data_IF_390800885648
#
_entry.id   IF_390800885648
#
_cell.length_a   1.000
_cell.length_b   1.000
_cell.length_c   1.000
_cell.angle_alpha   90.00
_cell.angle_beta   90.00
_cell.angle_gamma   90.00
#
_symmetry.space_group_name_H-M   'P 1'
#
loop_
_entity.id
_entity.type
_entity.pdbx_description
1 polymer ?
#
# COMPACT_ATOMS: atom_id res chain seq x y z
N UNK A 1 -29.07 -26.41 -10.14
CA UNK A 1 -27.83 -25.90 -9.80
C UNK A 1 -26.36 -26.77 -9.72
N UNK A 2 -26.97 -28.00 -9.12
CA UNK A 2 -25.72 -29.23 -8.35
C UNK A 2 -25.05 -29.05 -9.50
N UNK A 3 -25.21 -29.47 -11.15
CA UNK A 3 -24.12 -29.68 -11.95
C UNK A 3 -22.90 -29.00 -12.05
N UNK A 4 -23.03 -27.72 -12.29
CA UNK A 4 -22.71 -26.15 -12.67
C UNK A 4 -21.52 -26.17 -10.87
N UNK A 5 -22.02 -26.14 -9.43
CA UNK A 5 -21.02 -25.72 -8.66
C UNK A 5 -20.05 -26.50 -8.16
N UNK A 6 -20.31 -28.11 -8.97
CA UNK A 6 -19.54 -29.36 -9.07
C UNK A 6 -18.40 -29.18 -10.44
N UNK A 7 -18.81 -28.33 -11.45
CA UNK A 7 -17.89 -28.50 -12.26
C UNK A 7 -16.49 -27.26 -12.24
N UNK A 8 -15.38 -28.26 -12.42
CA UNK A 8 -14.49 -27.43 -12.18
C UNK A 8 -13.75 -26.46 -13.38
N UNK A 9 -14.48 -26.70 -14.44
CA UNK A 9 -14.59 -25.95 -15.58
C UNK A 9 -15.44 -24.62 -15.66
N UNK A 10 -16.40 -24.73 -14.94
CA UNK A 10 -17.49 -24.05 -14.47
C UNK A 10 -17.35 -23.22 -13.77
N UNK A 11 -16.22 -23.32 -12.96
CA UNK A 11 -15.47 -22.70 -11.39
C UNK A 11 -14.45 -22.05 -12.69
N UNK A 12 -13.34 -22.56 -13.42
CA UNK A 12 -12.15 -21.35 -14.04
C UNK A 12 -12.88 -20.81 -14.71
N UNK A 13 -14.13 -21.15 -15.57
CA UNK A 13 -14.93 -19.71 -16.22
C UNK A 13 -15.47 -18.89 -15.90
N UNK A 14 -15.90 -19.22 -14.14
CA UNK A 14 -16.50 -17.97 -13.97
C UNK A 14 -15.50 -17.39 -13.13
N UNK A 15 -14.01 -17.68 -12.73
CA UNK A 15 -12.41 -16.75 -12.03
C UNK A 15 -12.71 -15.67 -13.09
N UNK A 16 -12.11 -16.09 -15.11
CA UNK A 16 -11.89 -15.42 -15.90
C UNK A 16 -12.91 -14.45 -15.97
N UNK A 17 -14.03 -14.80 -16.10
CA UNK A 17 -15.32 -13.95 -16.53
C UNK A 17 -15.53 -13.14 -15.12
N UNK A 18 -15.42 -13.55 -14.05
CA UNK A 18 -15.23 -12.43 -12.89
C UNK A 18 -14.25 -11.12 -13.11
N UNK A 19 -12.75 -11.87 -12.92
CA UNK A 19 -11.87 -11.10 -13.41
C UNK A 19 -12.00 -9.76 -14.43
N UNK A 20 -12.72 -10.20 -15.70
CA UNK A 20 -12.87 -9.22 -16.78
C UNK A 20 -14.22 -8.26 -16.13
N UNK A 21 -15.11 -8.78 -16.05
CA UNK A 21 -15.94 -7.78 -15.56
C UNK A 21 -15.79 -7.38 -13.95
N UNK A 22 -14.91 -7.39 -12.88
CA UNK A 22 -14.21 -6.68 -12.19
C UNK A 22 -13.76 -5.38 -12.70
N UNK A 23 -12.72 -5.84 -14.21
CA UNK A 23 -11.87 -5.06 -14.73
C UNK A 23 -12.44 -3.71 -15.07
N UNK A 24 -13.71 -4.53 -15.93
CA UNK A 24 -14.91 -3.66 -16.75
C UNK A 24 -15.36 -2.48 -15.73
N UNK A 25 -15.75 -2.87 -14.63
CA UNK A 25 -16.20 -2.51 -13.54
C UNK A 25 -15.19 -1.17 -13.05
N UNK A 26 -13.83 -1.40 -12.81
CA UNK A 26 -13.44 -0.92 -12.48
C UNK A 26 -12.55 0.59 -13.43
N UNK A 27 -12.66 0.27 -14.74
CA UNK A 27 -12.30 0.71 -15.62
C UNK A 27 -13.57 1.73 -16.09
N UNK A 28 -14.84 1.58 -15.85
CA UNK A 28 -15.72 2.17 -16.47
C UNK A 28 -16.40 3.23 -14.97
N UNK A 29 -15.54 3.18 -13.61
CA UNK A 29 -15.79 3.90 -12.93
C UNK A 29 -14.66 5.26 -13.00
N UNK A 30 -13.35 5.09 -13.33
CA UNK A 30 -12.54 5.58 -13.37
C UNK A 30 -12.22 6.59 -14.79
N UNK A 31 -13.17 5.23 -15.99
CA UNK A 31 -13.66 6.22 -17.42
C UNK A 31 -14.79 7.53 -16.25
N UNK A 32 -16.00 7.17 -16.24
CA UNK A 32 -16.71 7.57 -15.27
C UNK A 32 -16.78 9.27 -14.96
N UNK A 33 -15.71 8.88 -13.66
CA UNK A 33 -14.93 9.70 -13.21
C UNK A 33 -14.35 10.80 -14.13
N UNK A 34 -13.38 10.62 -14.63
CA UNK A 34 -12.66 11.20 -15.83
C UNK A 34 -13.69 12.40 -16.78
N UNK A 35 -14.55 11.46 -17.03
CA UNK A 35 -16.09 12.05 -17.74
C UNK A 35 -16.84 13.17 -16.91
N UNK A 36 -16.85 13.00 -15.85
CA UNK A 36 -17.43 13.83 -15.12
C UNK A 36 -16.61 15.18 -14.35
N UNK A 37 -15.50 14.74 -14.65
CA UNK A 37 -14.23 15.90 -13.92
C UNK A 37 -13.89 16.75 -15.66
N UNK A 38 -14.16 16.37 -16.88
CA UNK A 38 -14.42 17.55 -17.50
C UNK A 38 -15.31 17.19 -18.82
N UNK A 39 -16.54 17.41 -17.56
CA UNK A 39 -18.16 17.94 -18.23
C UNK A 39 -18.51 17.53 -19.13
N UNK A 40 -18.37 16.18 -19.90
CA UNK A 40 -18.94 15.38 -20.38
C UNK A 40 -20.02 15.39 -20.45
N UNK A 41 -20.98 15.37 -19.45
CA UNK A 41 -22.31 15.35 -18.86
C UNK A 41 -23.25 16.58 -19.06
N UNK A 42 -22.48 17.88 -18.85
CA UNK A 42 -23.39 19.11 -18.75
C UNK A 42 -23.01 20.01 -19.67
N UNK A 43 -21.67 19.93 -20.52
CA UNK A 43 -21.37 20.61 -21.31
C UNK A 43 -21.69 19.94 -23.00
N UNK A 44 -22.41 20.92 -23.89
CA UNK A 44 -22.34 19.96 -25.57
C UNK A 44 -21.17 20.18 -25.55
N UNK A 45 -20.77 18.88 -26.76
CA UNK A 45 -19.56 18.74 -27.37
C UNK A 45 -18.47 19.52 -27.81
N UNK A 46 -19.27 20.72 -28.30
CA UNK A 46 -18.51 21.89 -28.88
C UNK A 46 -17.68 22.48 -27.75
N UNK A 47 -18.19 22.63 -26.68
CA UNK A 47 -17.71 23.42 -25.49
C UNK A 47 -16.59 22.12 -24.68
N UNK A 48 -17.32 21.22 -24.84
CA UNK A 48 -15.91 19.95 -23.98
C UNK A 48 -14.66 19.92 -25.21
N UNK A 49 -15.07 20.03 -26.96
CA UNK A 49 -13.74 19.92 -27.94
C UNK A 49 -13.01 21.13 -27.28
N UNK A 50 -13.52 22.22 -27.35
CA UNK A 50 -13.10 23.96 -26.87
C UNK A 50 -12.01 23.52 -25.77
N UNK A 51 -12.60 22.79 -24.69
CA UNK A 51 -11.57 23.09 -23.07
C UNK A 51 -10.86 22.49 -23.70
N UNK A 52 -10.93 20.88 -24.19
CA UNK A 52 -9.79 20.30 -24.33
C UNK A 52 -8.41 20.36 -25.18
N UNK A 53 -8.69 21.15 -26.46
CA UNK A 53 -8.26 21.95 -27.49
C UNK A 53 -7.44 23.72 -26.66
N UNK A 54 -8.19 24.00 -25.92
CA UNK A 54 -7.50 24.77 -25.10
C UNK A 54 -5.59 24.47 -24.17
N UNK A 55 -6.40 23.26 -23.77
CA UNK A 55 -5.37 22.74 -22.85
C UNK A 55 -4.05 22.31 -23.93
N UNK A 56 -4.60 21.43 -25.19
CA UNK A 56 -3.67 21.02 -26.01
C UNK A 56 -2.92 22.22 -26.50
N UNK A 57 -3.45 23.08 -27.04
CA UNK A 57 -2.61 24.32 -27.51
C UNK A 57 -1.69 24.89 -26.79
N UNK A 58 -2.23 24.85 -25.32
CA UNK A 58 -1.47 25.87 -24.48
C UNK A 58 0.31 25.28 -24.15
N UNK A 59 0.00 23.13 -24.49
CA UNK A 59 1.16 22.86 -24.36
C UNK A 59 2.06 22.73 -25.38
N UNK A 60 1.52 22.55 -26.73
CA UNK A 60 1.99 23.56 -28.01
C UNK A 60 2.86 24.34 -28.01
N UNK A 61 2.42 25.28 -27.44
CA UNK A 61 2.86 26.91 -27.41
C UNK A 61 4.06 26.85 -26.10
N UNK A 62 3.70 26.21 -24.95
CA UNK A 62 4.70 26.23 -24.02
C UNK A 62 6.26 25.31 -24.73
N UNK A 63 5.72 24.01 -25.16
CA UNK A 63 6.48 23.42 -26.08
C UNK A 63 7.58 24.43 -26.93
N UNK A 64 6.69 25.04 -27.93
CA UNK A 64 7.52 25.59 -28.62
C UNK A 64 8.28 27.41 -28.35
N UNK A 65 7.70 27.59 -27.33
CA UNK A 65 8.15 28.85 -26.68
C UNK A 65 9.59 27.94 -25.94
N UNK A 66 9.52 27.33 -25.19
CA UNK A 66 10.45 27.02 -24.21
C UNK A 66 11.72 25.97 -24.43
N UNK A 67 11.21 25.05 -25.45
CA UNK A 67 11.83 23.80 -26.09
C UNK A 67 12.91 24.56 -27.10
N UNK A 68 11.74 25.26 -27.78
CA UNK A 68 12.10 25.51 -29.25
C UNK A 68 13.38 26.47 -29.57
N UNK A 69 11.89 27.90 -29.41
CA UNK A 69 12.72 28.99 -29.39
C UNK A 69 13.70 29.96 -28.38
N UNK A 70 13.51 29.47 -27.64
CA UNK A 70 14.99 29.85 -26.55
C UNK A 70 15.76 29.21 -27.10
N UNK A 71 15.97 27.71 -27.49
CA UNK A 71 16.98 27.20 -28.32
C UNK A 71 17.18 27.79 -29.88
N UNK A 72 16.60 28.28 -30.55
CA UNK A 72 16.76 28.58 -31.78
C UNK A 72 17.22 30.44 -31.66
N UNK A 73 17.13 31.02 -30.36
CA UNK A 73 17.74 32.45 -30.19
C UNK A 73 19.43 32.28 -29.77
N UNK A 74 19.70 31.28 -29.29
CA UNK A 74 20.84 31.05 -29.04
C UNK A 74 21.96 30.73 -29.85
N UNK A 75 20.80 29.08 -31.04
CA UNK A 75 21.66 28.52 -32.20
C UNK A 75 20.32 28.63 -32.98
N UNK A 76 21.00 29.66 -34.33
CA UNK A 76 19.52 29.61 -35.72
C UNK A 76 19.71 28.65 -36.35
N UNK A 77 20.62 27.43 -36.78
CA UNK A 77 20.62 26.22 -37.50
C UNK A 77 19.25 25.52 -36.90
N UNK A 78 18.67 25.74 -35.71
CA UNK A 78 17.17 25.17 -35.34
C UNK A 78 16.54 25.74 -35.55
N UNK A 79 15.94 26.52 -36.79
CA UNK A 79 15.23 27.16 -37.36
C UNK A 79 14.52 25.32 -38.20
N UNK A 80 15.37 25.01 -39.19
CA UNK A 80 14.71 23.78 -39.43
C UNK A 80 14.09 22.99 -38.72
N UNK A 81 14.80 22.52 -37.58
CA UNK A 81 14.32 21.97 -36.45
C UNK A 81 12.56 21.83 -35.92
N UNK A 82 12.44 23.34 -36.51
CA UNK A 82 11.22 24.50 -35.72
C UNK A 82 10.30 23.81 -37.01
N UNK A 83 10.80 24.23 -38.16
CA UNK A 83 9.68 24.03 -39.61
C UNK A 83 9.38 22.86 -39.62
N UNK A 84 10.22 21.91 -39.53
CA UNK A 84 10.21 20.03 -39.62
C UNK A 84 8.64 20.37 -38.33
N UNK A 85 9.21 20.48 -37.62
CA UNK A 85 8.50 19.46 -36.05
C UNK A 85 7.36 20.38 -36.44
N UNK A 86 7.32 21.19 -36.18
CA UNK A 86 5.83 22.50 -37.03
C UNK A 86 5.12 22.72 -37.99
N UNK A 87 6.21 22.15 -39.03
CA UNK A 87 5.06 21.69 -40.54
C UNK A 87 3.69 21.95 -40.36
N UNK A 88 2.59 22.62 -41.31
CA UNK A 88 1.63 22.10 -41.27
C UNK A 88 0.91 20.99 -41.80
N UNK A 89 2.43 19.93 -42.34
CA UNK A 89 2.22 18.81 -42.88
C UNK A 89 1.78 17.99 -41.28
N UNK A 90 2.58 18.24 -40.57
CA UNK A 90 2.89 16.98 -38.98
C UNK A 90 2.18 17.66 -38.09
N UNK A 91 1.93 18.78 -38.32
CA UNK A 91 0.82 19.16 -36.87
C UNK A 91 -0.40 19.86 -37.91
N UNK A 92 -1.98 19.95 -36.90
CA UNK A 92 -2.71 21.09 -36.91
C UNK A 92 -2.70 22.31 -35.83
N UNK A 93 -1.93 22.38 -34.89
CA UNK A 93 -0.95 23.40 -34.24
C UNK A 93 -0.60 24.57 -35.36
N UNK A 94 -1.39 25.54 -35.41
CA UNK A 94 -1.10 27.00 -35.93
C UNK A 94 -0.23 28.12 -35.40
N UNK A 95 0.46 28.95 -35.45
CA UNK A 95 1.37 29.91 -34.58
C UNK A 95 1.64 31.08 -35.63
N UNK A 96 1.82 31.95 -34.92
CA UNK A 96 2.60 33.62 -34.75
C UNK A 96 3.07 34.44 -33.52
N UNK A 97 4.24 33.76 -33.64
CA UNK A 97 4.97 34.72 -32.63
C UNK A 97 5.71 36.18 -33.04
N UNK A 98 5.49 36.94 -32.10
CA UNK A 98 6.23 38.07 -32.42
C UNK A 98 6.54 38.76 -31.34
N UNK A 99 7.38 39.67 -31.39
CA UNK A 99 8.50 40.47 -30.40
C UNK A 99 7.81 41.22 -29.95
N UNK A 100 8.39 42.33 -28.67
CA UNK A 100 7.13 43.13 -27.90
C UNK A 100 7.28 44.16 -29.09
N UNK A 101 7.46 44.51 -30.36
CA UNK A 101 7.16 45.54 -30.98
C UNK A 101 6.15 45.26 -31.90
N UNK A 102 5.71 43.77 -31.95
CA UNK A 102 4.58 43.18 -32.67
C UNK A 102 5.31 42.75 -34.08
N UNK A 103 6.47 42.60 -34.26
CA UNK A 103 7.27 41.46 -35.33
C UNK A 103 7.16 40.44 -35.22
N UNK A 104 6.49 39.76 -36.76
CA UNK A 104 6.73 38.16 -36.25
C UNK A 104 8.26 38.24 -36.56
N UNK A 105 8.30 36.87 -35.31
CA UNK A 105 9.61 36.30 -35.81
C UNK A 105 9.40 34.82 -36.38
N UNK A 106 8.51 34.21 -35.82
CA UNK A 106 8.08 32.76 -36.39
C UNK A 106 6.72 32.64 -36.59
N UNK A 107 6.64 32.14 -38.14
CA UNK A 107 4.74 31.77 -38.36
C UNK A 107 5.04 30.28 -39.23
N UNK A 108 3.70 29.99 -38.99
CA UNK A 108 3.14 29.05 -39.79
C UNK A 108 2.16 29.07 -40.18
N UNK A 109 1.74 30.23 -39.86
CA UNK A 109 -0.29 30.42 -40.06
C UNK A 109 -0.08 31.03 -41.43
N UNK A 110 -0.94 30.39 -42.73
CA UNK A 110 -1.11 31.16 -43.38
C UNK A 110 -2.65 31.91 -43.93
N UNK A 111 -3.45 32.71 -43.01
CA UNK A 111 -3.99 33.24 -43.01
C UNK A 111 -5.37 32.66 -43.30
N UNK A 112 -5.50 31.32 -43.22
CA UNK A 112 -6.48 30.01 -43.17
C UNK A 112 -7.77 29.99 -41.99
N UNK A 113 -8.53 29.18 -42.73
CA UNK A 113 -9.65 28.74 -41.67
C UNK A 113 -9.51 28.14 -40.45
N UNK A 114 -9.69 28.46 -39.42
CA UNK A 114 -9.11 27.72 -37.81
C UNK A 114 -10.61 27.33 -37.17
N UNK A 115 -10.56 26.80 -36.26
CA UNK A 115 -11.66 26.29 -35.66
C UNK A 115 -11.18 27.20 -34.02
N UNK A 116 -10.09 27.23 -33.54
CA UNK A 116 -9.80 28.07 -32.91
C UNK A 116 -8.90 29.33 -32.73
N UNK A 117 -8.79 29.89 -31.72
CA UNK A 117 -7.66 30.99 -32.29
C UNK A 117 -7.61 31.31 -30.27
N UNK A 118 -6.43 31.41 -29.72
CA UNK A 118 -6.08 31.84 -28.34
C UNK A 118 -4.98 32.78 -28.56
N UNK A 119 -4.55 33.60 -27.38
CA UNK A 119 -2.86 34.29 -27.83
C UNK A 119 -2.52 34.22 -25.99
N UNK A 120 -1.35 33.44 -26.46
CA UNK A 120 -0.50 33.76 -25.44
C UNK A 120 0.47 34.93 -24.84
N UNK A 121 0.93 35.19 -23.66
CA UNK A 121 2.32 36.50 -23.27
C UNK A 121 3.28 35.04 -22.91
N UNK A 122 4.26 35.59 -23.27
CA UNK A 122 5.51 34.56 -22.75
C UNK A 122 6.76 35.80 -22.40
N UNK A 123 7.13 35.73 -21.11
CA UNK A 123 8.29 36.71 -20.36
C UNK A 123 9.77 35.68 -20.32
N UNK A 124 10.64 36.19 -21.21
CA UNK A 124 11.49 35.77 -20.67
C UNK A 124 12.38 36.07 -19.58
N UNK A 125 12.87 35.03 -18.80
CA UNK A 125 13.59 36.20 -17.73
C UNK A 125 14.07 34.63 -16.49
N UNK A 126 15.35 34.52 -15.83
CA UNK A 126 15.53 33.50 -15.40
C UNK A 126 15.56 34.12 -14.18
N UNK A 127 15.41 32.94 -13.37
CA UNK A 127 15.87 33.39 -11.18
C UNK A 127 17.34 33.05 -11.08
N UNK A 128 17.99 34.61 -10.78
CA UNK A 128 19.17 34.46 -10.44
C UNK A 128 18.96 34.33 -8.80
N UNK A 129 19.83 33.01 -8.92
CA UNK A 129 20.19 32.80 -7.05
C UNK A 129 21.63 33.43 -7.16
N UNK A 130 21.29 34.94 -5.83
CA UNK A 130 22.39 34.90 -5.68
C UNK A 130 23.18 34.21 -4.02
N UNK A 131 24.07 33.62 -4.45
CA UNK A 131 24.29 32.80 -3.24
C UNK A 131 24.60 33.36 -1.78
N UNK A 132 23.89 34.15 -1.23
CA UNK A 132 23.75 34.58 0.15
C UNK A 132 22.34 34.97 0.08
N UNK A 133 22.05 33.74 1.54
CA UNK A 133 20.79 34.03 1.33
C UNK A 133 20.20 34.92 2.42
N UNK A 134 19.78 35.72 1.96
CA UNK A 134 19.39 36.90 2.62
C UNK A 134 18.45 37.73 1.65
N UNK A 135 18.55 37.85 0.67
CA UNK A 135 17.91 38.61 -0.83
C UNK A 135 17.01 37.79 -1.61
N UNK A 136 15.51 38.87 -1.46
CA UNK A 136 14.77 37.99 -2.40
C UNK A 136 15.34 37.74 -3.73
N UNK A 137 14.72 36.37 -4.38
CA UNK A 137 15.17 36.16 -5.73
C UNK A 137 14.63 37.73 -6.69
N UNK A 138 15.70 37.96 -7.12
CA UNK A 138 15.40 39.64 -8.47
C UNK A 138 15.31 38.72 -9.25
N UNK A 139 14.22 39.10 -10.19
CA UNK A 139 13.79 38.75 -11.27
C UNK A 139 14.50 39.36 -12.67
N UNK A 140 15.46 38.94 -13.26
CA UNK A 140 16.06 39.65 -14.20
C UNK A 140 14.80 39.97 -15.69
N UNK A 141 14.14 40.97 -15.47
CA UNK A 141 13.55 41.14 -17.22
C UNK A 141 13.75 41.13 -18.47
N UNK A 142 13.74 40.11 -18.61
CA UNK A 142 13.98 39.60 -20.51
C UNK A 142 13.21 40.16 -21.13
N UNK A 143 12.98 39.91 -22.70
CA UNK A 143 12.45 40.51 -23.24
C UNK A 143 10.77 39.58 -23.36
N UNK A 144 9.23 40.29 -23.64
CA UNK A 144 7.70 40.13 -23.94
C UNK A 144 7.69 39.52 -25.11
N UNK A 145 7.37 38.38 -25.38
CA UNK A 145 6.99 37.78 -26.72
C UNK A 145 5.49 37.35 -26.75
N UNK A 146 4.53 38.14 -27.78
CA UNK A 146 3.07 37.53 -27.76
C UNK A 146 3.07 36.51 -29.15
N UNK A 147 2.49 35.64 -28.65
CA UNK A 147 1.95 34.23 -29.53
C UNK A 147 0.54 34.08 -29.95
N UNK A 148 0.42 34.50 -31.26
CA UNK A 148 -1.13 33.92 -31.77
C UNK A 148 -1.56 32.50 -31.78
N UNK A 149 -1.67 31.53 -31.45
CA UNK A 149 -2.09 30.38 -31.55
C UNK A 149 -3.38 29.97 -31.71
N UNK A 150 -3.27 28.85 -33.17
CA UNK A 150 -4.86 28.61 -33.94
C UNK A 150 -4.35 27.17 -33.93
N UNK A 151 -5.68 26.48 -34.16
CA UNK A 151 -5.99 25.01 -34.47
C UNK A 151 -6.53 25.04 -36.20
N UNK A 152 -6.39 24.52 -37.35
CA UNK A 152 -6.84 24.59 -38.20
C UNK A 152 -8.01 23.56 -38.03
N UNK A 153 -8.92 24.49 -39.02
CA UNK A 153 -10.46 23.70 -39.01
C UNK A 153 -10.67 22.21 -39.63
N UNK A 154 -10.10 21.48 -40.81
CA UNK A 154 -10.06 19.95 -41.12
C UNK A 154 -8.25 20.34 -39.97
N UNK A 155 -8.98 18.94 -39.52
CA UNK A 155 -7.73 17.90 -38.71
C UNK A 155 -7.01 17.45 -39.79
N UNK A 156 -5.93 17.68 -40.22
CA UNK A 156 -5.33 16.90 -41.64
C UNK A 156 -3.80 16.07 -40.83
N UNK A 157 -3.21 16.26 -39.89
CA UNK A 157 -2.04 15.27 -39.07
C UNK A 157 -2.31 14.76 -37.88
N UNK A 158 -2.25 13.55 -38.13
CA UNK A 158 -1.88 12.43 -36.91
C UNK A 158 -1.33 12.88 -35.84
N UNK A 159 -1.72 14.05 -35.53
CA UNK A 159 -1.24 14.76 -34.13
C UNK A 159 -2.13 14.88 -32.81
N UNK A 160 -1.89 15.47 -31.60
CA UNK A 160 -2.74 15.00 -30.46
C UNK A 160 -3.96 15.51 -30.67
N UNK A 161 -4.34 16.78 -31.35
CA UNK A 161 -6.04 16.92 -31.84
C UNK A 161 -6.49 16.14 -32.53
N UNK A 162 -6.21 15.29 -33.55
CA UNK A 162 -6.77 14.58 -34.56
C UNK A 162 -7.13 13.19 -33.26
N UNK A 163 -6.25 12.66 -32.56
CA UNK A 163 -6.04 11.73 -31.37
C UNK A 163 -7.42 11.96 -30.56
N UNK A 164 -7.23 13.48 -29.75
CA UNK A 164 -8.44 13.76 -28.88
C UNK A 164 -9.33 14.14 -29.57
N UNK A 165 -9.71 14.64 -30.81
CA UNK A 165 -11.41 15.18 -31.65
C UNK A 165 -11.84 13.33 -31.85
N UNK A 166 -11.06 11.81 -31.65
CA UNK A 166 -11.72 10.98 -32.62
C UNK A 166 -11.99 10.53 -30.98
N UNK A 167 -11.29 10.30 -29.75
CA UNK A 167 -11.42 10.32 -28.39
C UNK A 167 -12.72 11.43 -28.20
N UNK A 168 -12.49 12.13 -28.00
CA UNK A 168 -13.77 13.15 -27.49
C UNK A 168 -15.11 12.53 -28.14
N UNK A 169 -15.37 12.56 -29.49
CA UNK A 169 -16.39 12.14 -29.75
C UNK A 169 -16.86 10.92 -29.85
N UNK A 170 -16.05 9.65 -29.40
CA UNK A 170 -16.20 8.24 -28.84
C UNK A 170 -16.96 8.66 -27.46
N UNK A 171 -15.88 9.17 -26.67
CA UNK A 171 -16.18 9.15 -25.17
C UNK A 171 -17.74 10.35 -25.00
N UNK A 172 -17.65 10.89 -25.65
CA UNK A 172 -18.70 11.83 -25.61
C UNK A 172 -20.42 10.87 -25.96
N UNK A 173 -20.28 10.47 -27.00
CA UNK A 173 -21.14 9.06 -27.86
C UNK A 173 -21.38 8.23 -27.02
N UNK A 174 -20.65 7.39 -26.09
CA UNK A 174 -20.72 6.79 -25.22
C UNK A 174 -20.95 6.93 -23.65
N UNK A 175 -21.04 8.35 -23.53
CA UNK A 175 -21.00 8.66 -21.79
C UNK A 175 -22.19 8.13 -21.25
N UNK A 176 -23.21 7.96 -21.65
CA UNK A 176 -24.27 7.07 -21.17
C UNK A 176 -23.95 5.58 -20.83
N UNK A 177 -24.01 5.08 -22.05
CA UNK A 177 -23.65 3.50 -22.37
C UNK A 177 -22.20 3.27 -21.16
N UNK A 178 -21.40 3.65 -21.14
CA UNK A 178 -20.41 4.05 -20.13
C UNK A 178 -20.81 3.41 -18.64
N UNK A 179 -22.14 4.17 -18.17
CA UNK A 179 -22.64 4.11 -16.65
C UNK A 179 -23.10 2.81 -16.72
N UNK A 180 -23.85 2.29 -17.71
CA UNK A 180 -24.88 1.57 -18.03
C UNK A 180 -23.72 0.19 -18.07
N UNK A 181 -22.79 -0.05 -18.86
CA UNK A 181 -21.73 -1.09 -18.60
C UNK A 181 -20.86 -1.56 -17.68
N UNK A 182 -20.49 -0.24 -16.56
CA UNK A 182 -20.39 -0.12 -15.48
C UNK A 182 -21.20 -0.86 -14.41
N UNK A 183 -22.36 -0.51 -14.21
CA UNK A 183 -23.32 -1.11 -13.26
C UNK A 183 -23.74 -2.53 -13.76
N UNK A 184 -23.77 -3.01 -15.10
CA UNK A 184 -24.15 -4.55 -15.54
C UNK A 184 -22.68 -5.26 -15.32
N UNK A 185 -21.72 -4.80 -15.33
CA UNK A 185 -20.15 -5.10 -15.01
C UNK A 185 -20.10 -5.86 -13.58
N UNK A 186 -20.93 -4.94 -12.60
CA UNK A 186 -20.84 -4.80 -11.28
C UNK A 186 -21.55 -5.86 -10.70
N UNK A 187 -23.17 -6.00 -11.09
CA UNK A 187 -23.91 -6.71 -10.94
C UNK A 187 -23.36 -8.35 -11.49
N UNK A 188 -23.20 -8.47 -12.66
CA UNK A 188 -22.35 -9.98 -13.30
C UNK A 188 -20.96 -10.34 -12.28
N UNK A 189 -20.08 -9.20 -11.86
CA UNK A 189 -19.10 -9.30 -10.84
C UNK A 189 -20.13 -9.91 -9.55
N UNK A 190 -20.81 -9.51 -9.20
CA UNK A 190 -21.56 -10.07 -7.92
C UNK A 190 -22.18 -11.59 -7.90
N UNK A 191 -22.62 -11.84 -9.22
CA UNK A 191 -22.99 -13.11 -9.20
C UNK A 191 -22.45 -14.12 -9.42
N UNK A 192 -21.05 -13.71 -10.45
CA UNK A 192 -20.36 -14.81 -10.64
C UNK A 192 -19.53 -14.96 -8.86
N UNK A 193 -18.93 -13.60 -7.84
CA UNK A 193 -18.93 -13.95 -6.89
C UNK A 193 -19.21 -14.89 -6.17
N UNK A 194 -20.63 -14.59 -5.94
CA UNK A 194 -21.76 -15.75 -5.28
C UNK A 194 -21.85 -16.92 -5.62
N UNK A 195 -21.92 -17.13 -6.90
CA UNK A 195 -21.27 -18.68 -7.83
C UNK A 195 -20.16 -19.35 -7.01
N UNK A 196 -19.18 -18.61 -7.32
CA UNK A 196 -17.63 -18.83 -6.72
C UNK A 196 -18.06 -19.40 -5.40
N UNK A 197 -18.29 -18.65 -4.29
CA UNK A 197 -18.40 -18.86 -2.87
C UNK A 197 -19.51 -19.74 -2.56
N UNK A 198 -20.44 -20.30 -3.41
CA UNK A 198 -21.47 -21.02 -3.36
C UNK A 198 -20.83 -22.10 -3.83
N UNK A 199 -20.28 -22.44 -4.91
CA UNK A 199 -19.10 -23.36 -5.33
C UNK A 199 -18.21 -24.09 -4.20
N UNK A 200 -17.52 -23.26 -3.40
CA UNK A 200 -16.51 -23.39 -2.93
C UNK A 200 -16.82 -24.83 -1.75
N UNK A 201 -15.46 -25.63 -2.04
CA UNK A 201 -15.31 -26.78 -1.36
C UNK A 201 -16.17 -28.45 -1.97
N UNK A 202 -16.96 -28.22 -3.26
CA UNK A 202 -17.77 -28.80 -3.64
C UNK A 202 -17.43 -29.38 -4.73
N UNK A 203 -17.07 -30.55 -4.62
CA UNK A 203 -16.67 -31.51 -6.23
C UNK A 203 -16.95 -32.16 -6.76
N UNK A 204 -16.94 -32.40 -8.48
CA UNK A 204 -18.09 -33.87 -8.81
C UNK A 204 -17.71 -35.11 -8.50
N UNK A 205 -18.81 -35.78 -8.41
CA UNK A 205 -19.08 -37.01 -7.11
C UNK A 205 -19.14 -37.15 -5.84
N UNK A 206 -18.73 -36.15 -4.91
CA UNK A 206 -18.25 -36.04 -3.80
C UNK A 206 -19.62 -35.05 -3.13
N UNK A 207 -20.68 -35.57 -2.20
CA UNK A 207 -21.66 -34.75 -1.57
C UNK A 207 -20.80 -33.73 -0.53
N UNK A 208 -19.74 -34.10 -0.25
CA UNK A 208 -18.92 -33.47 0.86
C UNK A 208 -18.26 -32.40 0.61
N UNK A 209 -18.53 -31.31 1.54
CA UNK A 209 -17.46 -30.32 1.47
C UNK A 209 -15.72 -30.85 1.82
N UNK A 210 -14.98 -30.38 0.72
CA UNK A 210 -13.46 -31.31 0.48
C UNK A 210 -12.95 -29.93 0.25
N UNK A 211 -11.72 -29.92 1.44
CA UNK A 211 -10.87 -28.74 1.09
C UNK A 211 -9.47 -28.98 0.06
N UNK A 212 -10.04 -28.09 -0.77
CA UNK A 212 -8.43 -28.38 -1.71
C UNK A 212 -7.27 -28.19 -1.46
N UNK A 213 -6.48 -28.08 -2.38
CA UNK A 213 -5.09 -28.70 -1.73
C UNK A 213 -4.53 -26.90 -1.18
N UNK A 214 -5.01 -25.82 -1.91
CA UNK A 214 -4.84 -24.73 -1.59
C UNK A 214 -5.06 -24.36 -0.07
N UNK A 215 -6.37 -25.18 0.45
CA UNK A 215 -7.12 -24.96 1.82
C UNK A 215 -6.43 -25.29 2.78
N UNK A 216 -5.28 -26.17 2.12
CA UNK A 216 -4.05 -26.16 3.57
C UNK A 216 -3.38 -25.17 3.79
N UNK A 217 -3.32 -23.87 2.75
CA UNK A 217 -2.44 -22.79 3.37
C UNK A 217 -2.69 -22.42 4.41
N UNK A 218 -1.87 -21.66 5.28
CA UNK A 218 -3.03 -20.74 6.56
C UNK A 218 -3.93 -19.87 5.91
N UNK A 219 -4.85 -19.57 6.25
CA UNK A 219 -5.20 -17.88 5.85
C UNK A 219 -4.45 -17.15 6.07
N UNK A 220 -3.86 -16.84 6.89
CA UNK A 220 -2.80 -15.75 7.51
C UNK A 220 -2.03 -15.09 5.97
N UNK A 221 -1.34 -16.60 5.94
CA UNK A 221 -0.37 -16.07 4.39
C UNK A 221 -1.28 -15.20 3.50
N UNK A 222 -2.19 -16.21 3.00
CA UNK A 222 -3.38 -15.25 1.29
C UNK A 222 -3.53 -13.75 1.85
N UNK A 223 -4.11 -13.93 3.49
CA UNK A 223 -4.30 -12.34 3.74
C UNK A 223 -2.71 -11.34 3.83
N UNK A 224 -1.86 -12.07 4.21
CA UNK A 224 -0.84 -10.92 4.63
C UNK A 224 0.31 -11.02 2.81
N UNK A 225 -0.08 -11.94 1.69
CA UNK A 225 0.21 -11.77 0.64
C UNK A 225 -0.84 -10.64 0.03
N UNK A 226 -2.55 -10.21 0.41
CA UNK A 226 -2.69 -9.56 -0.71
C UNK A 226 -2.29 -8.42 0.01
N UNK A 227 -2.20 -8.31 1.41
CA UNK A 227 -1.46 -6.61 2.14
C UNK A 227 -0.40 -6.29 1.52
N UNK A 228 0.52 -7.30 1.54
CA UNK A 228 2.18 -6.80 0.81
C UNK A 228 2.02 -6.60 -0.53
N UNK A 229 1.28 -6.90 -1.27
CA UNK A 229 0.80 -6.61 -2.55
C UNK A 229 0.19 -5.03 -2.88
N UNK A 230 -0.95 -4.71 -2.01
CA UNK A 230 -1.29 -3.71 -2.00
C UNK A 230 -0.50 -2.41 -1.33
N UNK A 231 0.47 -3.04 -0.56
CA UNK A 231 1.29 -1.76 0.28
C UNK A 231 2.25 -1.30 -0.63
N UNK A 232 2.68 -2.61 -1.85
CA UNK A 232 3.85 -2.21 -2.86
C UNK A 232 2.83 -1.34 -3.56
N UNK A 233 1.63 -1.26 -4.45
CA UNK A 233 0.71 -0.91 -5.23
C UNK A 233 1.06 0.33 -4.72
N UNK A 234 0.46 1.09 -3.47
CA UNK A 234 0.61 2.19 -2.80
C UNK A 234 1.84 3.36 -2.84
N UNK A 235 3.21 1.72 -2.42
CA UNK A 235 4.34 2.94 -2.93
C UNK A 235 5.10 3.06 -3.44
N UNK A 236 4.51 2.76 -4.62
CA UNK A 236 4.43 3.12 -6.27
C UNK A 236 3.86 4.25 -7.05
N UNK A 237 3.08 4.98 -6.16
CA UNK A 237 2.38 6.28 -6.76
C UNK A 237 3.10 7.14 -7.36
N UNK A 238 4.84 7.20 -7.17
CA UNK A 238 5.69 7.90 -7.53
C UNK A 238 6.38 7.85 -9.02
N UNK A 239 5.55 7.04 -9.55
CA UNK A 239 6.18 6.98 -10.80
C UNK A 239 5.55 7.61 -12.38
N UNK A 240 6.53 8.06 -13.44
CA UNK A 240 5.90 7.96 -14.15
C UNK A 240 4.45 7.69 -14.89
N UNK A 241 3.67 8.37 -15.62
CA UNK A 241 2.24 7.93 -15.94
C UNK A 241 2.05 6.60 -17.16
N UNK A 242 2.90 6.46 -17.48
CA UNK A 242 3.09 4.76 -18.07
C UNK A 242 3.52 3.72 -17.63
N UNK A 243 4.83 3.69 -16.94
CA UNK A 243 4.82 2.97 -16.03
C UNK A 243 4.17 2.73 -14.96
N UNK A 244 3.25 3.44 -14.34
CA UNK A 244 2.18 3.59 -13.35
C UNK A 244 1.02 2.87 -14.09
N UNK A 245 0.52 2.68 -15.25
CA UNK A 245 -0.48 1.94 -15.37
C UNK A 245 0.16 0.54 -15.92
N UNK A 246 0.74 0.25 -16.57
CA UNK A 246 1.60 -1.14 -16.66
C UNK A 246 1.52 -1.87 -15.36
N UNK A 247 2.18 -1.35 -14.42
CA UNK A 247 2.20 -1.97 -12.68
C UNK A 247 1.18 -1.96 -12.71
N UNK A 248 -0.01 -1.31 -12.51
CA UNK A 248 -1.24 -1.52 -11.96
C UNK A 248 -1.61 -2.36 -12.43
N UNK A 249 -1.62 -2.75 -13.75
CA UNK A 249 -2.69 -4.05 -14.82
C UNK A 249 -1.95 -5.18 -14.40
N UNK A 250 -0.94 -4.96 -14.49
CA UNK A 250 -0.19 -6.63 -13.63
C UNK A 250 0.02 -6.94 -12.23
N UNK A 251 -0.53 -6.10 -11.48
CA UNK A 251 -1.09 -6.03 -9.85
C UNK A 251 -1.72 -6.68 -10.08
N UNK A 252 -3.23 -5.90 -10.84
CA UNK A 252 -4.35 -6.10 -10.52
C UNK A 252 -4.46 -7.47 -11.37
N UNK A 253 -4.02 -7.87 -12.45
CA UNK A 253 -3.49 -9.59 -12.87
C UNK A 253 -3.51 -10.17 -11.69
N UNK A 254 -2.94 -10.41 -10.76
CA UNK A 254 -2.19 -10.70 -9.55
C UNK A 254 -3.13 -10.83 -8.85
N UNK A 255 -3.32 -9.72 -7.86
CA UNK A 255 -4.55 -9.52 -7.19
C UNK A 255 -5.84 -9.79 -6.88
N UNK A 256 -6.61 -9.61 -7.97
CA UNK A 256 -7.79 -10.41 -8.25
C UNK A 256 -8.26 -11.85 -8.04
N UNK A 257 -7.28 -12.18 -8.71
CA UNK A 257 -7.48 -14.44 -8.56
C UNK A 257 -7.01 -14.55 -7.05
N UNK A 258 -6.00 -13.67 -6.38
CA UNK A 258 -5.87 -14.12 -4.83
C UNK A 258 -6.59 -14.14 -4.05
N UNK A 259 -6.99 -12.66 -4.31
CA UNK A 259 -8.37 -12.38 -3.49
C UNK A 259 -9.70 -13.45 -3.59
N UNK A 260 -9.74 -13.86 -4.60
CA UNK A 260 -10.98 -14.74 -5.05
C UNK A 260 -10.90 -15.57 -4.50
N UNK A 261 -9.20 -16.52 -4.68
CA UNK A 261 -8.54 -17.41 -3.81
C UNK A 261 -9.12 -17.79 -2.33
N UNK A 262 -8.63 -16.23 -1.73
CA UNK A 262 -8.63 -16.31 -0.32
C UNK A 262 -10.21 -16.01 0.40
N UNK A 263 -11.04 -15.78 -0.66
CA UNK A 263 -12.69 -15.63 -0.53
C UNK A 263 -13.34 -17.39 -0.43
N UNK A 264 -12.85 -17.91 -1.29
CA UNK A 264 -13.55 -19.18 -1.68
C UNK A 264 -12.62 -20.17 -0.51
N UNK A 265 -11.29 -20.22 -0.17
CA UNK A 265 -10.16 -20.84 0.68
C UNK A 265 -11.46 -20.66 1.87
N UNK A 266 -11.57 -19.14 2.99
CA UNK A 266 -12.16 -18.96 3.38
C UNK A 266 -13.46 -19.15 3.53
N UNK A 267 -14.92 -19.57 2.29
CA UNK A 267 -16.00 -19.88 2.10
C UNK A 267 -16.05 -21.70 2.64
N UNK A 268 -14.84 -22.27 2.00
CA UNK A 268 -14.49 -23.76 2.23
C UNK A 268 -14.35 -23.92 3.81
N UNK A 269 -13.66 -23.46 4.75
CA UNK A 269 -13.41 -23.69 5.63
C UNK A 269 -14.68 -23.36 6.99
N UNK A 270 -15.25 -22.43 6.45
CA UNK A 270 -16.36 -21.94 6.96
C UNK A 270 -17.69 -22.66 6.99
N UNK A 271 -17.99 -23.54 5.93
CA UNK A 271 -18.76 -24.14 5.69
C UNK A 271 -18.43 -26.14 6.28
N UNK A 272 -17.04 -26.03 6.76
CA UNK A 272 -16.45 -27.05 7.27
C UNK A 272 -16.43 -26.94 9.27
N UNK A 273 -16.58 -25.76 9.80
CA UNK A 273 -16.75 -25.67 11.49
C UNK A 273 -15.57 -25.33 11.44
N UNK A 274 -14.23 -25.29 11.06
CA UNK A 274 -13.08 -25.20 11.52
C UNK A 274 -12.45 -23.84 10.81
N UNK A 275 -12.95 -22.92 10.80
CA UNK A 275 -12.15 -21.89 9.92
C UNK A 275 -10.84 -21.07 10.58
N UNK A 276 -11.30 -21.10 12.18
CA UNK A 276 -10.22 -20.43 13.13
C UNK A 276 -8.98 -21.52 13.29
N UNK A 277 -9.57 -22.84 13.63
CA UNK A 277 -8.46 -24.04 14.14
C UNK A 277 -7.11 -23.93 13.44
N UNK A 278 -6.57 -23.57 12.42
CA UNK A 278 -5.95 -23.46 11.15
C UNK A 278 -5.22 -22.14 10.74
N UNK A 279 -5.31 -21.02 11.62
CA UNK A 279 -5.02 -19.56 11.51
C UNK A 279 -3.63 -19.88 12.14
N UNK A 280 -2.79 -18.88 11.82
CA UNK A 280 -1.07 -18.74 12.53
C UNK A 280 -1.54 -18.02 14.02
N UNK A 281 -2.65 -17.05 13.98
CA UNK A 281 -3.31 -16.58 14.14
C UNK A 281 -3.49 -17.07 15.91
N UNK A 282 -4.06 -17.93 15.62
CA UNK A 282 -4.82 -18.63 16.90
C UNK A 282 -3.97 -19.84 17.26
N UNK A 283 -2.47 -20.49 16.28
CA UNK A 283 -1.39 -21.09 17.31
C UNK A 283 -0.84 -20.12 17.72
N UNK A 284 -0.70 -18.63 17.69
CA UNK A 284 0.20 -17.85 18.28
C UNK A 284 -0.63 -17.51 19.31
N UNK A 285 -1.80 -17.13 19.50
CA UNK A 285 -2.52 -16.69 20.77
C UNK A 285 -2.53 -18.21 21.32
N UNK A 286 -2.78 -19.06 21.29
CA UNK A 286 -2.81 -20.37 21.90
C UNK A 286 -1.63 -20.81 22.70
N UNK A 287 -0.34 -20.40 21.76
CA UNK A 287 1.10 -20.44 22.22
C UNK A 287 1.23 -19.36 23.64
N UNK A 288 0.79 -18.07 23.50
CA UNK A 288 0.84 -17.29 24.23
C UNK A 288 -0.09 -17.21 25.47
N UNK A 289 -1.24 -18.23 25.24
CA UNK A 289 -1.94 -18.43 25.97
C UNK A 289 -1.55 -19.66 27.46
N UNK A 290 -0.47 -20.81 26.77
CA UNK A 290 0.53 -21.63 27.07
C UNK A 290 1.18 -21.57 27.96
N UNK A 291 2.08 -20.00 27.50
CA UNK A 291 2.87 -19.38 28.15
C UNK A 291 2.68 -19.05 29.32
N UNK A 292 1.68 -18.06 29.25
CA UNK A 292 0.79 -17.16 30.78
C UNK A 292 0.53 -18.24 32.11
N UNK A 293 -0.29 -19.14 30.79
CA UNK A 293 -0.87 -20.08 31.95
C UNK A 293 0.47 -21.07 32.72
N UNK A 294 1.63 -21.14 32.34
CA UNK A 294 2.36 -21.86 32.93
C UNK A 294 2.82 -20.61 34.10
N UNK A 295 2.95 -19.33 33.79
CA UNK A 295 3.67 -18.31 34.15
C UNK A 295 2.69 -18.10 35.70
N UNK A 296 1.33 -18.16 35.37
CA UNK A 296 0.15 -18.15 36.88
C UNK A 296 0.57 -19.33 37.38
N UNK A 297 0.79 -20.29 37.16
CA UNK A 297 1.02 -21.45 37.51
C UNK A 297 2.18 -21.87 38.68
N UNK A 298 3.27 -21.46 37.94
CA UNK A 298 4.83 -21.00 38.57
C UNK A 298 4.31 -20.25 39.88
N UNK A 299 3.59 -18.81 39.62
CA UNK A 299 3.14 -18.18 40.67
C UNK A 299 2.46 -18.42 41.89
N UNK A 300 1.23 -19.25 41.72
CA UNK A 300 0.53 -19.42 42.38
C UNK A 300 2.07 -20.56 42.94
N UNK A 301 2.32 -21.42 42.26
CA UNK A 301 3.31 -22.37 43.01
C UNK A 301 4.59 -22.26 44.29
N UNK A 302 5.33 -20.77 43.74
CA UNK A 302 6.16 -20.06 44.18
C UNK A 302 5.26 -19.16 45.75
N UNK A 303 4.04 -19.05 45.76
CA UNK A 303 3.01 -18.48 47.02
C UNK A 303 2.50 -19.30 47.88
N UNK A 304 2.75 -20.89 47.36
CA UNK A 304 2.30 -22.10 48.64
C UNK A 304 2.86 -22.20 49.50
N UNK A 305 4.15 -21.79 49.00
CA UNK A 305 5.35 -22.19 50.09
C UNK A 305 5.87 -21.01 51.23
N UNK A 306 5.43 -20.22 51.53
CA UNK A 306 5.14 -19.03 52.43
C UNK A 306 5.99 -18.51 53.87
N UNK A 307 6.87 -19.63 54.56
CA UNK A 307 7.21 -18.78 55.65
C UNK A 307 8.61 -18.10 55.82
N UNK A 308 9.47 -18.52 54.68
CA UNK A 308 10.32 -17.32 54.36
C UNK A 308 10.66 -16.26 53.28
N UNK A 309 9.80 -16.72 52.34
CA UNK A 309 9.68 -15.99 51.15
C UNK A 309 9.75 -14.60 51.03
N UNK A 310 8.88 -13.81 52.08
CA UNK A 310 8.47 -12.84 52.31
C UNK A 310 9.99 -11.73 52.89
N UNK A 311 10.70 -12.57 53.48
CA UNK A 311 11.82 -11.34 53.86
C UNK A 311 12.56 -11.52 52.51
N UNK A 312 13.24 -12.27 51.45
CA UNK A 312 13.85 -12.33 50.60
C UNK A 312 12.94 -11.67 49.54
N UNK A 313 11.55 -11.64 49.51
CA UNK A 313 10.81 -10.76 48.51
C UNK A 313 10.71 -8.80 48.70
N UNK A 314 11.01 -8.85 50.63
CA UNK A 314 10.88 -7.53 50.93
C UNK A 314 12.53 -7.15 50.68
N UNK A 315 13.41 -7.92 50.47
CA UNK A 315 14.98 -7.51 50.51
C UNK A 315 15.09 -7.43 48.68
N UNK A 316 14.32 -7.95 47.93
CA UNK A 316 14.60 -7.94 46.44
C UNK A 316 13.89 -6.49 46.17
N UNK A 317 12.63 -5.91 46.87
CA UNK A 317 11.85 -5.09 46.38
C UNK A 317 13.26 -3.56 46.84
N UNK A 318 13.48 -3.84 48.40
CA UNK A 318 13.93 -2.48 48.99
C UNK A 318 15.02 -2.18 47.39
N UNK A 319 15.85 -3.61 47.34
CA UNK A 319 16.95 -3.51 46.16
C UNK A 319 16.48 -2.92 44.90
N UNK A 320 15.13 -3.02 44.60
CA UNK A 320 15.01 -2.49 43.50
C UNK A 320 14.66 -1.38 43.44
N UNK A 321 13.79 -0.34 44.37
CA UNK A 321 13.57 0.66 45.07
C UNK A 321 15.04 1.68 44.94
N UNK A 322 15.82 1.05 45.71
CA UNK A 322 17.35 1.80 45.36
C UNK A 322 17.38 2.13 43.99
N UNK A 323 17.40 0.81 43.66
CA UNK A 323 18.07 0.86 41.62
C UNK A 323 17.32 1.77 41.05
N UNK A 324 15.73 1.92 41.28
CA UNK A 324 14.99 2.94 40.54
C UNK A 324 15.20 4.30 41.02
N UNK A 325 15.86 4.47 42.23
CA UNK A 325 16.04 5.95 42.82
C UNK A 325 17.62 6.29 41.86
N UNK A 326 18.37 5.52 41.83
CA UNK A 326 19.99 5.34 41.10
C UNK A 326 19.29 5.92 39.76
N UNK A 327 18.08 5.01 39.09
CA UNK A 327 18.06 5.40 37.44
C UNK A 327 17.13 7.01 37.62
N UNK A 328 16.76 7.08 38.34
CA UNK A 328 15.97 8.38 38.20
C UNK A 328 16.53 9.79 38.60
N UNK A 329 17.99 9.41 39.63
CA UNK A 329 18.68 10.26 40.06
C UNK A 329 20.38 10.41 39.02
N UNK A 330 20.50 9.78 38.50
CA UNK A 330 21.46 9.74 37.55
C UNK A 330 21.16 10.26 36.14
N UNK A 331 19.51 10.02 35.39
CA UNK A 331 19.02 10.04 34.14
C UNK A 331 17.98 11.02 34.01
N UNK A 332 17.91 12.51 34.78
CA UNK A 332 16.61 12.71 34.54
C UNK A 332 15.71 13.39 33.53
N UNK A 333 16.60 13.42 32.43
CA UNK A 333 15.93 14.08 30.96
C UNK A 333 16.13 12.85 30.04
N UNK A 334 16.46 11.93 29.78
CA UNK A 334 16.62 10.63 28.83
C UNK A 334 15.99 9.21 29.44
N UNK A 335 14.91 9.26 29.68
CA UNK A 335 14.20 7.79 30.11
C UNK A 335 14.38 6.97 28.01
N UNK A 336 15.51 6.62 28.11
CA UNK A 336 15.98 5.36 26.31
C UNK A 336 15.65 4.26 27.21
N UNK A 337 16.05 3.14 26.11
CA UNK A 337 15.38 1.75 26.40
C UNK A 337 15.83 0.96 27.68
N UNK A 338 17.04 1.94 28.14
CA UNK A 338 17.36 1.33 29.46
C UNK A 338 16.32 0.74 30.65
N UNK A 339 15.34 1.68 30.96
CA UNK A 339 13.78 0.97 32.13
C UNK A 339 13.54 -0.22 31.33
N UNK A 340 13.92 -0.23 30.31
CA UNK A 340 12.84 -1.25 29.34
C UNK A 340 13.70 -2.73 30.13
N UNK A 341 15.08 -2.54 29.40
CA UNK A 341 16.50 -3.38 29.84
C UNK A 341 16.19 -4.25 31.02
N UNK A 342 15.82 -2.90 32.26
CA UNK A 342 15.65 -3.22 33.15
C UNK A 342 14.86 -3.71 34.58
N UNK A 343 13.32 -3.44 33.85
CA UNK A 343 12.18 -4.22 33.67
C UNK A 343 12.42 -5.61 33.10
N UNK A 344 12.64 -6.01 31.99
CA UNK A 344 13.17 -7.65 31.78
C UNK A 344 13.98 -8.49 32.45
N UNK A 345 15.38 -7.76 32.51
CA UNK A 345 16.27 -8.24 33.86
C UNK A 345 15.39 -8.71 35.05
N UNK A 346 14.83 -7.83 35.82
CA UNK A 346 14.12 -8.31 36.84
C UNK A 346 12.64 -9.42 37.05
N UNK A 347 12.50 -9.21 35.75
CA UNK A 347 11.21 -10.67 35.15
C UNK A 347 11.96 -11.74 35.00
N UNK A 348 13.37 -11.68 34.99
CA UNK A 348 14.36 -13.19 34.61
C UNK A 348 15.13 -13.29 35.75
N UNK A 349 15.23 -12.26 36.87
CA UNK A 349 16.11 -12.82 37.28
C UNK A 349 16.02 -12.93 38.93
N UNK A 350 14.47 -12.34 39.01
CA UNK A 350 13.68 -12.19 40.86
C UNK A 350 12.91 -13.21 40.36
N UNK A 351 12.70 -14.56 39.64
CA UNK A 351 12.35 -15.69 39.75
C UNK A 351 13.00 -16.48 40.02
N UNK A 352 14.60 -16.74 39.55
CA UNK A 352 15.56 -17.23 39.10
C UNK A 352 15.90 -17.31 41.15
N UNK A 353 16.54 -15.98 41.31
CA UNK A 353 16.58 -15.76 42.82
C UNK A 353 15.79 -16.87 43.72
N UNK A 354 14.56 -16.18 43.65
CA UNK A 354 13.70 -16.49 44.63
C UNK A 354 13.24 -18.10 44.94
N UNK A 355 13.94 -18.92 43.38
CA UNK A 355 13.89 -20.39 43.17
C UNK A 355 15.32 -20.88 44.05
N UNK A 356 16.21 -19.73 43.84
CA UNK A 356 17.33 -20.73 44.75
C UNK A 356 17.23 -20.85 45.98
N UNK A 357 16.52 -18.95 46.64
CA UNK A 357 16.30 -19.32 47.56
C UNK A 357 15.44 -20.55 48.33
N UNK A 358 14.12 -20.67 47.34
CA UNK A 358 13.53 -21.86 47.91
C UNK A 358 14.09 -23.70 47.99
N UNK A 359 14.95 -23.45 47.49
CA UNK A 359 15.76 -24.82 47.02
C UNK A 359 16.55 -25.01 48.44
N UNK A 360 17.17 -23.56 48.56
CA UNK A 360 18.44 -23.90 49.60
C UNK A 360 17.44 -23.98 51.35
N UNK A 361 16.30 -23.23 51.09
CA UNK A 361 15.78 -23.41 52.25
C UNK A 361 15.14 -25.09 52.15
N UNK A 362 15.02 -25.78 51.75
CA UNK A 362 14.38 -26.72 51.39
C UNK A 362 15.43 -27.94 52.09
N UNK A 363 16.83 -27.48 51.76
CA UNK A 363 17.69 -28.31 52.40
C UNK A 363 18.12 -27.38 53.75
N UNK A 364 18.10 -26.85 54.37
CA UNK A 364 18.15 -26.27 55.45
C UNK A 364 17.44 -26.88 56.07
N UNK A 365 15.90 -26.87 56.18
CA UNK A 365 15.15 -27.40 56.62
C UNK A 365 15.04 -28.70 56.80
N UNK A 366 15.40 -29.61 56.06
CA UNK A 366 15.51 -30.88 55.53
C UNK A 366 16.99 -31.31 56.67
N UNK A 367 17.82 -30.44 56.91
CA UNK A 367 19.27 -30.55 58.00
C UNK A 367 19.02 -30.54 58.97
N UNK A 368 18.39 -29.73 59.13
CA UNK A 368 17.53 -29.64 60.94
C UNK A 368 17.34 -30.68 61.12
N UNK A 369 16.08 -31.09 60.50
CA UNK A 369 15.06 -32.10 60.85
C UNK A 369 16.11 -33.44 61.49
N UNK A 370 16.86 -34.20 59.76
CA UNK A 370 18.16 -34.95 60.36
C UNK A 370 19.21 -35.17 61.85
N UNK A 371 19.52 -33.48 61.55
CA UNK A 371 20.26 -33.45 63.01
C UNK A 371 19.86 -33.27 64.30
N UNK A 372 17.84 -32.93 64.32
CA UNK A 372 17.62 -33.24 65.55
C UNK A 372 16.76 -34.65 65.94
N UNK A 373 17.72 -35.77 65.02
CA UNK A 373 17.49 -37.04 65.25
C UNK A 373 16.50 -37.86 64.26
N UNK A 374 15.57 -37.06 63.60
CA UNK A 374 15.05 -38.00 62.38
C UNK A 374 15.67 -38.60 61.15
N UNK A 375 16.20 -39.82 61.49
CA UNK A 375 16.94 -40.55 60.43
C UNK A 375 15.96 -40.78 59.22
N UNK A 376 14.85 -40.75 58.95
CA UNK A 376 14.14 -41.64 58.28
C UNK A 376 13.47 -40.31 57.29
N UNK A 377 14.26 -39.28 57.53
CA UNK A 377 13.57 -37.97 56.37
C UNK A 377 13.95 -38.05 55.54
N UNK A 378 13.75 -38.28 54.35
CA UNK A 378 14.12 -37.78 52.74
C UNK A 378 13.84 -36.72 52.09
N UNK A 379 14.73 -36.03 51.82
CA UNK A 379 14.41 -34.60 51.10
C UNK A 379 14.22 -34.76 49.84
N UNK A 380 12.80 -34.54 49.39
CA UNK A 380 12.59 -34.69 47.68
C UNK A 380 13.16 -33.93 47.06
N UNK A 381 14.48 -34.20 46.39
CA UNK A 381 15.60 -34.10 45.21
C UNK A 381 14.93 -33.40 44.07
N UNK A 382 13.69 -33.88 43.69
CA UNK A 382 13.30 -34.13 42.18
C UNK A 382 13.43 -32.85 41.51
N UNK A 383 13.14 -31.46 42.86
CA UNK A 383 13.11 -30.00 42.05
C UNK A 383 14.31 -29.53 42.25
N UNK A 384 15.05 -29.65 42.55
CA UNK A 384 16.41 -29.53 43.17
C UNK A 384 17.29 -29.27 42.27
N UNK A 385 17.65 -28.05 42.12
CA UNK A 385 18.94 -27.54 41.00
C UNK A 385 20.09 -28.61 41.19
N UNK A 386 20.45 -28.45 39.89
CA UNK A 386 21.45 -29.44 39.74
C UNK A 386 22.93 -30.00 40.85
N UNK A 387 23.66 -28.33 41.41
CA UNK A 387 23.84 -28.38 42.47
C UNK A 387 23.72 -28.79 43.74
N UNK A 388 22.66 -28.25 43.89
CA UNK A 388 22.03 -28.66 45.64
C UNK A 388 21.30 -29.62 45.55
N UNK A 389 21.04 -30.28 44.51
CA UNK A 389 21.02 -32.03 44.49
C UNK A 389 21.92 -32.93 45.23
N UNK A 390 22.98 -32.43 45.14
CA UNK A 390 24.50 -32.87 45.06
C UNK A 390 24.48 -33.04 46.36
N UNK A 391 24.25 -32.20 47.67
CA UNK A 391 23.99 -31.79 48.74
C UNK A 391 22.56 -32.86 49.81
N UNK A 392 21.63 -33.27 48.79
CA UNK A 392 20.03 -33.60 49.91
C UNK A 392 20.49 -35.20 48.93
N UNK A 393 21.15 -35.73 48.79
CA UNK A 393 21.30 -37.34 48.68
C UNK A 393 22.71 -38.04 49.54
N UNK A 394 23.30 -37.02 50.38
CA UNK A 394 24.19 -37.64 51.59
C UNK A 394 23.60 -37.52 52.40
#
# INVERSE_FOLDING_TARGET
>A
MYKLTHSLVAKITAIFLFAIFTLGFIAGIVGTNYLVEHNFYDKPLAEVKEDIFVKITREYANGLFYNYFIIYKQDSTYLNTIERVFSTDNTNFLYVLKNEKGDTILNNYNNQEVQLSLTYIYKEGDYWYDDVPSVSSEYVKGETYTMDCYVKNTLTAEDRYFTAERWIQTAYSMRHNLIIFTVLSFLISIILFIFLICSAGHRKGEEKVILNGVDKIPFDFLAAGIIAILFITISILDINAIGYILIIGALYILIVPLFLLACMSFAARYKLGGWWRNTITYRILYFIYKILRRLVFGAKYLLEHVSLLWKAIFALITLSMFEVLILALAYPYNMGILPLFWIVGKLIFVPIILYIIISLQKLVVGSQEIANGDLNHHIDTRKLLWGFKRYGEC
#
